data_IF_001680595763
#
_entry.id   IF_001680595763
#
_cell.length_a   1.000
_cell.length_b   1.000
_cell.length_c   1.000
_cell.angle_alpha   90.00
_cell.angle_beta   90.00
_cell.angle_gamma   90.00
#
_symmetry.space_group_name_H-M   'P 1'
#
loop_
_entity.id
_entity.type
_entity.pdbx_description
1 polymer ?
#
# COMPACT_ATOMS: atom_id res chain seq x y z
N UNK A 1 -58.48 57.44 -48.93
CA UNK A 1 -59.89 57.61 -48.70
C UNK A 1 -60.05 57.76 -47.17
N UNK A 2 -59.83 58.66 -46.39
CA UNK A 2 -60.74 59.97 -45.82
C UNK A 2 -61.02 59.38 -44.26
N UNK A 3 -60.18 60.26 -43.49
CA UNK A 3 -60.94 61.22 -42.77
C UNK A 3 -61.58 60.72 -41.82
N UNK A 4 -61.21 60.68 -40.32
CA UNK A 4 -61.50 62.28 -39.70
C UNK A 4 -61.93 62.00 -38.28
N UNK A 5 -61.08 62.30 -37.28
CA UNK A 5 -61.12 63.58 -36.18
C UNK A 5 -61.49 63.31 -34.94
N UNK A 6 -61.32 64.52 -34.11
CA UNK A 6 -61.26 64.72 -32.92
C UNK A 6 -61.20 64.34 -31.44
N UNK A 7 -60.11 64.58 -31.07
CA UNK A 7 -60.42 65.33 -29.88
C UNK A 7 -61.78 66.59 -29.26
N UNK A 8 -62.10 66.35 -28.07
CA UNK A 8 -61.58 67.49 -27.09
C UNK A 8 -61.46 67.12 -25.51
N UNK A 9 -60.57 67.69 -25.09
CA UNK A 9 -60.80 68.82 -23.63
C UNK A 9 -61.00 68.43 -22.40
N UNK A 10 -60.18 68.52 -21.36
CA UNK A 10 -59.61 69.13 -20.16
C UNK A 10 -60.95 69.36 -19.01
N UNK A 11 -61.25 68.68 -17.93
CA UNK A 11 -60.93 69.59 -16.59
C UNK A 11 -59.95 69.18 -15.24
N UNK A 12 -59.48 70.09 -15.27
CA UNK A 12 -58.43 69.64 -14.03
C UNK A 12 -58.84 69.62 -12.15
N UNK A 13 -58.41 68.94 -11.38
CA UNK A 13 -59.04 68.59 -10.38
C UNK A 13 -57.62 68.18 -9.50
N UNK A 14 -57.30 69.80 -8.23
CA UNK A 14 -56.12 69.18 -7.68
C UNK A 14 -56.87 68.26 -6.38
N UNK A 15 -56.08 66.83 -5.93
CA UNK A 15 -56.17 66.56 -4.82
C UNK A 15 -54.16 66.33 -4.04
N UNK A 16 -54.22 67.19 -3.23
CA UNK A 16 -52.88 66.57 -2.42
C UNK A 16 -53.08 64.85 -1.78
N UNK A 17 -52.40 63.98 -1.78
CA UNK A 17 -52.23 62.91 -1.34
C UNK A 17 -50.79 62.52 -0.92
N UNK A 18 -50.89 62.43 0.34
CA UNK A 18 -49.13 61.97 0.73
C UNK A 18 -48.74 60.75 0.24
N UNK A 19 -47.16 60.46 -0.98
CA UNK A 19 -47.29 58.76 -0.86
C UNK A 19 -46.39 58.85 -0.06
N UNK A 20 -46.33 57.90 0.87
CA UNK A 20 -45.50 57.11 2.32
C UNK A 20 -44.78 55.85 1.06
N UNK A 21 -43.13 56.19 0.57
CA UNK A 21 -42.67 55.27 -0.12
C UNK A 21 -42.22 54.31 0.86
N UNK A 22 -42.61 52.69 0.72
CA UNK A 22 -41.95 51.91 0.86
C UNK A 22 -41.14 51.38 0.07
N UNK A 23 -39.67 51.43 0.89
CA UNK A 23 -38.48 51.34 0.05
C UNK A 23 -38.06 49.16 0.52
N UNK A 24 -38.97 48.92 -0.54
CA UNK A 24 -38.58 47.29 -0.25
C UNK A 24 -36.98 46.84 -0.20
N UNK A 25 -36.21 47.17 0.70
CA UNK A 25 -34.71 45.98 0.95
C UNK A 25 -34.88 45.02 0.79
N UNK A 26 -34.80 44.19 -0.82
CA UNK A 26 -34.37 42.73 -1.16
C UNK A 26 -33.06 42.90 -0.63
N UNK A 27 -33.06 41.77 0.78
CA UNK A 27 -31.84 41.53 1.23
C UNK A 27 -31.73 40.00 0.13
N UNK A 28 -30.68 40.41 -0.73
CA UNK A 28 -30.13 39.13 -1.24
C UNK A 28 -29.64 38.22 -0.09
N UNK A 29 -30.03 37.30 0.15
CA UNK A 29 -29.47 36.47 1.37
C UNK A 29 -28.71 35.43 0.17
N UNK A 30 -27.29 36.28 0.04
CA UNK A 30 -26.05 35.27 -0.58
C UNK A 30 -25.77 34.23 0.45
N UNK A 31 -26.64 32.99 -0.08
CA UNK A 31 -26.14 31.60 0.83
C UNK A 31 -24.61 31.54 0.16
N UNK A 32 -23.99 31.52 0.91
CA UNK A 32 -22.63 30.66 0.79
C UNK A 32 -22.83 29.71 0.01
N UNK A 33 -22.15 29.73 -1.12
CA UNK A 33 -21.69 28.86 -2.11
C UNK A 33 -21.38 27.72 -1.59
N UNK A 34 -21.75 26.46 -1.77
CA UNK A 34 -20.40 25.49 -1.27
C UNK A 34 -19.58 25.78 -2.37
N UNK A 35 -18.48 26.28 -2.12
CA UNK A 35 -17.40 25.68 -2.14
C UNK A 35 -17.30 24.15 -2.63
N UNK A 36 -16.76 23.85 -3.60
CA UNK A 36 -16.81 21.94 -3.58
C UNK A 36 -15.38 22.49 -3.56
N UNK A 37 -14.12 22.53 -2.87
CA UNK A 37 -13.28 22.46 -2.23
C UNK A 37 -12.53 21.44 -3.42
N UNK A 38 -11.39 22.02 -4.52
CA UNK A 38 -11.80 21.07 -5.58
C UNK A 38 -10.37 20.19 -4.60
N UNK A 39 -10.28 18.79 -4.90
CA UNK A 39 -9.90 17.10 -4.20
C UNK A 39 -8.37 17.61 -4.78
N UNK A 40 -7.54 17.36 -3.42
CA UNK A 40 -6.25 17.27 -3.66
C UNK A 40 -5.84 16.36 -4.66
N UNK A 41 -5.48 16.10 -5.70
CA UNK A 41 -4.41 15.18 -6.52
C UNK A 41 -3.13 14.49 -5.82
N UNK A 42 -3.31 12.95 -5.95
CA UNK A 42 -2.00 12.54 -5.22
C UNK A 42 -1.80 11.12 -6.00
N UNK A 43 -1.01 10.62 -6.60
CA UNK A 43 -0.84 9.18 -7.11
C UNK A 43 0.02 8.39 -6.07
N UNK A 44 -0.37 6.88 -5.52
CA UNK A 44 0.16 6.33 -4.59
C UNK A 44 0.67 4.38 -5.66
N UNK A 45 2.15 4.45 -5.18
CA UNK A 45 2.60 3.41 -6.01
C UNK A 45 2.35 1.91 -5.20
N UNK A 46 1.21 1.05 -5.58
CA UNK A 46 1.27 -0.43 -4.68
C UNK A 46 1.85 -1.42 -5.48
N UNK A 47 1.29 -2.42 -4.73
CA UNK A 47 1.31 -4.00 -5.59
C UNK A 47 0.16 -4.12 -5.40
N UNK A 48 0.02 -5.05 -6.54
CA UNK A 48 -2.08 -5.91 -6.40
C UNK A 48 -1.54 -6.94 -5.25
N UNK A 49 -1.50 -6.70 -4.07
CA UNK A 49 -1.24 -7.80 -2.87
C UNK A 49 -1.53 -7.45 -1.93
N UNK A 50 -2.15 -8.52 -0.84
CA UNK A 50 -3.10 -8.03 0.73
C UNK A 50 -2.36 -7.34 1.14
N UNK A 51 -0.94 -7.37 1.07
CA UNK A 51 -0.53 -6.41 2.28
C UNK A 51 -0.49 -4.64 1.86
N UNK A 52 -1.12 -4.33 0.88
CA UNK A 52 -1.64 -3.07 0.07
C UNK A 52 -3.01 -2.92 0.48
N UNK A 53 -4.13 -4.20 1.11
CA UNK A 53 -5.23 -3.87 1.60
C UNK A 53 -6.13 -2.75 2.34
N UNK A 54 -5.42 -2.05 2.85
CA UNK A 54 -5.55 -0.71 3.82
C UNK A 54 -5.71 0.31 2.36
N UNK A 55 -4.95 0.40 1.44
CA UNK A 55 -5.15 1.74 0.61
C UNK A 55 -6.03 1.04 -0.37
N UNK A 56 -6.39 -0.43 -0.17
CA UNK A 56 -7.57 -0.64 -1.18
C UNK A 56 -8.98 -0.04 -0.97
N UNK A 57 -8.99 -0.32 0.63
CA UNK A 57 -10.16 -0.25 1.31
C UNK A 57 -10.58 1.42 1.36
N UNK A 58 -9.06 1.93 1.52
CA UNK A 58 -9.68 3.47 1.39
C UNK A 58 -10.03 4.18 0.21
N UNK A 59 -9.85 3.79 -0.74
CA UNK A 59 -9.72 4.30 -1.99
C UNK A 59 -11.35 3.38 -2.82
N UNK A 60 -12.04 2.33 -1.95
CA UNK A 60 -13.30 1.87 -2.59
C UNK A 60 -14.21 2.19 -2.08
N UNK A 61 -13.84 2.34 -0.85
CA UNK A 61 -14.73 3.13 0.72
C UNK A 61 -14.93 4.53 0.76
N UNK A 62 -13.88 5.08 -0.51
CA UNK A 62 -13.66 6.58 -0.70
C UNK A 62 -13.31 7.39 0.87
N UNK A 63 -12.39 7.07 1.32
CA UNK A 63 -11.95 7.76 2.51
C UNK A 63 -11.00 8.32 2.26
N UNK A 64 -9.99 8.37 1.30
CA UNK A 64 -9.32 9.53 0.61
C UNK A 64 -10.23 10.55 -0.12
N UNK A 65 -11.52 10.52 -0.68
CA UNK A 65 -12.53 11.69 -0.75
C UNK A 65 -12.82 11.98 0.33
N UNK A 66 -13.61 11.04 1.47
CA UNK A 66 -13.64 12.03 2.86
C UNK A 66 -12.72 12.97 3.23
N UNK A 67 -11.45 12.85 3.27
CA UNK A 67 -10.26 13.34 3.64
C UNK A 67 -10.03 14.59 2.19
N UNK A 68 -10.75 15.13 1.21
CA UNK A 68 -10.50 15.80 0.48
C UNK A 68 -9.48 15.40 -1.05
N UNK A 69 -9.20 14.06 -1.39
CA UNK A 69 -8.41 13.85 -1.97
C UNK A 69 -8.68 12.74 -3.12
N UNK A 70 -8.52 13.13 -4.32
CA UNK A 70 -8.42 12.55 -5.53
C UNK A 70 -7.44 11.63 -6.15
N UNK A 71 -7.17 9.95 -5.51
CA UNK A 71 -6.17 9.11 -5.20
C UNK A 71 -6.05 8.46 -7.09
N UNK A 72 -5.00 8.46 -7.36
CA UNK A 72 -5.24 7.64 -8.53
C UNK A 72 -4.05 6.61 -8.03
N UNK A 73 -3.79 5.36 -8.22
CA UNK A 73 -3.15 4.30 -7.71
C UNK A 73 -2.48 3.75 -8.91
N UNK A 74 -1.09 3.68 -8.82
CA UNK A 74 -0.04 3.18 -10.18
C UNK A 74 0.23 1.66 -9.25
N UNK A 75 0.10 0.67 -10.12
CA UNK A 75 0.50 -0.81 -10.17
C UNK A 75 1.89 -0.77 -10.45
N UNK A 76 2.70 -1.46 -9.72
CA UNK A 76 4.20 -2.13 -9.94
C UNK A 76 4.12 -3.45 -9.77
N UNK A 77 4.97 -4.33 -10.46
CA UNK A 77 5.59 -5.99 -10.56
C UNK A 77 6.40 -6.08 -8.80
N UNK A 78 7.35 -4.88 -8.32
CA UNK A 78 8.21 -5.47 -7.94
C UNK A 78 8.21 -3.78 -6.78
N UNK A 79 8.71 -3.91 -5.41
CA UNK A 79 8.67 -3.30 -4.61
C UNK A 79 9.63 -2.26 -5.18
N UNK A 80 11.18 -2.38 -5.87
CA UNK A 80 11.99 -1.57 -6.16
C UNK A 80 11.48 -0.46 -6.63
N UNK A 81 10.97 -0.70 -7.89
CA UNK A 81 10.20 0.32 -8.37
C UNK A 81 9.22 1.26 -8.31
N UNK A 82 8.89 1.16 -7.39
CA UNK A 82 8.53 2.36 -6.52
C UNK A 82 8.71 2.94 -5.63
N UNK A 83 9.67 3.08 -5.15
CA UNK A 83 10.39 3.79 -4.16
C UNK A 83 11.11 4.38 -5.12
N UNK A 84 11.70 4.12 -6.93
CA UNK A 84 12.43 5.03 -7.64
C UNK A 84 11.34 6.10 -8.44
N UNK A 85 10.39 5.48 -8.28
CA UNK A 85 9.17 6.41 -9.10
C UNK A 85 9.05 7.46 -7.69
N UNK A 86 8.39 7.01 -6.55
CA UNK A 86 8.46 8.67 -5.35
C UNK A 86 9.54 9.28 -5.73
N UNK A 87 10.85 8.93 -5.79
CA UNK A 87 11.96 9.23 -5.99
C UNK A 87 12.04 10.83 -6.99
N UNK A 88 11.58 9.98 -8.46
CA UNK A 88 11.56 10.94 -9.85
C UNK A 88 9.95 11.77 -9.58
N UNK A 89 9.31 11.21 -8.83
CA UNK A 89 8.07 12.44 -8.73
C UNK A 89 7.14 11.92 -9.76
N UNK A 90 7.06 10.33 -10.16
CA UNK A 90 5.90 9.99 -11.21
C UNK A 90 4.89 9.42 -10.12
N UNK A 91 5.03 9.71 -8.37
CA UNK A 91 4.44 8.87 -7.68
C UNK A 91 4.73 9.71 -6.27
N UNK A 92 3.44 10.37 -5.65
CA UNK A 92 3.30 10.96 -4.21
C UNK A 92 3.94 10.32 -3.14
N UNK A 93 2.77 8.72 -3.15
CA UNK A 93 3.36 7.99 -1.99
C UNK A 93 3.93 6.59 -2.38
N UNK A 94 4.58 5.98 -1.75
CA UNK A 94 5.04 4.50 -1.96
C UNK A 94 4.54 3.84 -1.01
N UNK A 95 3.73 2.52 -1.29
CA UNK A 95 2.77 1.77 -0.23
C UNK A 95 3.80 0.43 -0.77
N UNK A 96 4.74 0.09 0.24
CA UNK A 96 5.31 -1.51 -0.75
C UNK A 96 6.54 -1.85 0.94
N UNK A 97 6.77 -3.29 0.56
CA UNK A 97 8.12 -3.60 1.27
C UNK A 97 9.48 -2.80 1.96
N UNK A 98 10.50 -2.76 2.68
CA UNK A 98 11.53 -2.29 2.72
C UNK A 98 12.69 -2.92 1.71
N UNK A 99 13.24 -2.39 1.16
CA UNK A 99 14.40 -3.26 0.47
C UNK A 99 15.76 -2.01 0.43
N UNK A 100 16.85 -2.58 -0.23
CA UNK A 100 18.41 -2.24 -0.03
C UNK A 100 18.23 -0.76 -0.66
N UNK A 101 17.05 -0.96 -1.83
CA UNK A 101 17.23 0.37 -2.66
C UNK A 101 16.34 1.37 -2.23
N UNK A 102 15.50 1.13 -1.35
CA UNK A 102 14.43 2.39 -0.61
C UNK A 102 15.07 2.74 0.68
N UNK A 103 16.09 1.75 1.06
CA UNK A 103 17.00 2.68 2.66
C UNK A 103 18.24 3.63 2.00
N UNK A 104 18.81 2.86 0.62
CA UNK A 104 19.66 4.03 0.18
C UNK A 104 19.37 5.25 -0.38
N UNK A 105 17.89 5.35 -1.57
CA UNK A 105 17.52 6.07 -1.49
C UNK A 105 16.95 7.82 0.00
N UNK A 106 16.61 6.69 0.65
CA UNK A 106 16.14 7.36 1.95
C UNK A 106 17.21 8.14 3.10
N UNK A 107 18.14 7.02 2.90
CA UNK A 107 19.66 7.62 3.83
C UNK A 107 20.20 9.00 2.76
N UNK A 108 20.00 9.00 1.61
CA UNK A 108 20.12 10.26 0.64
C UNK A 108 19.55 11.32 0.64
N UNK A 109 18.39 10.85 1.76
CA UNK A 109 17.79 12.02 2.06
C UNK A 109 16.35 12.35 0.77
N UNK A 110 15.99 11.45 -0.03
CA UNK A 110 15.55 11.51 -0.96
C UNK A 110 14.15 11.51 -1.04
N UNK A 111 13.49 10.45 -0.06
CA UNK A 111 12.30 10.07 0.48
C UNK A 111 12.51 9.90 1.94
N UNK A 112 11.85 9.84 2.77
CA UNK A 112 10.98 8.91 4.08
C UNK A 112 9.74 8.22 4.32
N UNK A 113 10.54 7.90 5.03
CA UNK A 113 9.14 6.63 5.90
C UNK A 113 7.99 7.56 6.87
N UNK A 114 6.83 7.26 6.46
CA UNK A 114 6.26 8.43 7.24
C UNK A 114 5.20 7.13 7.86
N UNK A 115 4.84 6.22 7.97
CA UNK A 115 4.21 4.71 8.52
C UNK A 115 4.75 3.32 8.41
N UNK A 116 4.06 2.56 9.11
CA UNK A 116 4.46 1.35 8.97
C UNK A 116 3.18 0.61 8.25
N UNK A 117 3.26 -0.62 7.55
CA UNK A 117 2.49 -1.37 6.89
C UNK A 117 2.37 -3.25 7.44
N UNK A 118 2.32 -4.06 6.43
CA UNK A 118 2.38 -5.43 6.67
C UNK A 118 3.87 -5.87 7.37
N UNK A 119 3.19 -7.00 7.74
CA UNK A 119 4.18 -7.44 8.63
C UNK A 119 4.57 -8.92 8.46
N UNK A 120 5.76 -9.67 8.55
CA UNK A 120 5.84 -11.16 8.57
C UNK A 120 5.71 -11.49 10.02
N UNK A 121 4.70 -11.95 10.07
CA UNK A 121 4.01 -12.64 11.67
C UNK A 121 3.55 -14.45 11.63
N UNK A 122 3.99 -14.82 12.75
CA UNK A 122 3.45 -16.12 12.86
C UNK A 122 1.63 -16.56 12.85
N UNK A 123 1.62 -17.23 11.98
CA UNK A 123 0.01 -17.65 12.02
C UNK A 123 -0.63 -16.55 11.01
N UNK A 124 -0.08 -15.93 9.89
CA UNK A 124 -0.49 -15.26 8.83
C UNK A 124 0.34 -14.76 7.83
N UNK A 125 0.16 -16.10 7.18
CA UNK A 125 0.81 -16.31 5.21
C UNK A 125 0.83 -15.47 4.65
N UNK A 126 1.87 -15.16 4.78
CA UNK A 126 1.87 -13.71 3.61
C UNK A 126 2.92 -14.20 2.41
N UNK A 127 4.29 -14.49 2.52
CA UNK A 127 5.45 -15.06 1.95
C UNK A 127 6.02 -15.99 2.45
N UNK A 128 5.75 -16.76 1.31
CA UNK A 128 6.02 -18.58 1.55
C UNK A 128 7.33 -18.69 1.28
N UNK A 129 8.19 -19.86 1.13
CA UNK A 129 9.20 -20.41 0.74
C UNK A 129 8.61 -21.63 0.11
N UNK A 130 8.76 -21.92 -1.65
CA UNK A 130 8.32 -22.61 -2.31
C UNK A 130 9.34 -23.26 -3.38
N UNK A 131 9.38 -25.11 -3.41
CA UNK A 131 10.04 -25.44 -3.63
C UNK A 131 9.76 -25.94 -5.46
N UNK A 132 10.25 -26.24 -6.22
CA UNK A 132 9.66 -27.06 -7.40
C UNK A 132 10.00 -28.36 -7.14
N UNK A 133 8.54 -29.04 -8.19
CA UNK A 133 8.57 -30.54 -7.63
C UNK A 133 9.66 -31.16 -7.61
N UNK A 134 10.77 -30.85 -8.55
CA UNK A 134 12.11 -31.71 -8.68
C UNK A 134 12.69 -31.55 -7.37
N UNK A 135 13.09 -30.20 -7.39
CA UNK A 135 13.77 -30.00 -5.99
C UNK A 135 12.88 -30.37 -4.43
N UNK A 136 11.86 -30.93 -4.74
CA UNK A 136 11.06 -31.11 -3.70
C UNK A 136 11.24 -32.89 -3.98
N UNK A 137 11.26 -33.46 -5.29
CA UNK A 137 11.52 -35.10 -4.83
C UNK A 137 12.79 -34.94 -4.34
N UNK A 138 14.09 -34.12 -4.90
CA UNK A 138 15.42 -34.52 -5.00
C UNK A 138 15.40 -33.91 -3.21
N UNK A 139 14.87 -33.57 -2.25
CA UNK A 139 14.97 -34.12 -0.57
C UNK A 139 15.15 -32.29 -0.25
N UNK A 140 14.48 -31.16 -1.16
CA UNK A 140 14.44 -29.90 -0.30
C UNK A 140 12.75 -29.66 0.21
N UNK A 141 12.95 -30.36 1.43
CA UNK A 141 11.87 -30.40 2.33
C UNK A 141 11.21 -29.33 2.65
N UNK A 142 11.90 -28.54 3.78
CA UNK A 142 12.47 -27.36 4.28
C UNK A 142 12.64 -25.97 4.14
N UNK A 143 12.95 -24.97 4.87
CA UNK A 143 13.30 -24.15 4.57
C UNK A 143 14.79 -24.32 4.54
N UNK A 144 15.08 -24.91 5.81
CA UNK A 144 16.69 -25.22 5.96
C UNK A 144 17.07 -25.74 5.27
N UNK A 145 16.53 -26.31 4.04
CA UNK A 145 17.03 -27.02 3.43
C UNK A 145 17.81 -26.03 1.73
N UNK A 146 17.32 -25.13 2.01
CA UNK A 146 18.34 -24.14 0.76
C UNK A 146 19.19 -23.58 0.68
N UNK A 147 20.65 -23.83 1.90
CA UNK A 147 22.04 -24.29 1.22
C UNK A 147 22.18 -24.97 -0.26
N UNK A 148 23.17 -24.37 -1.00
CA UNK A 148 23.42 -25.19 -1.99
C UNK A 148 22.13 -24.98 -3.50
N UNK A 149 21.27 -24.42 -3.06
CA UNK A 149 20.06 -24.33 -4.25
C UNK A 149 20.05 -23.38 -4.75
N UNK A 150 19.52 -23.09 -5.81
CA UNK A 150 18.92 -21.92 -6.72
C UNK A 150 17.98 -21.43 -6.09
N UNK A 151 18.01 -19.95 -5.80
CA UNK A 151 16.65 -19.28 -5.49
C UNK A 151 16.33 -17.73 -6.22
N UNK A 152 14.81 -18.25 -6.27
CA UNK A 152 14.88 -16.68 -7.29
C UNK A 152 14.32 -15.82 -6.25
N UNK A 153 14.45 -14.47 -6.21
CA UNK A 153 13.82 -13.02 -5.83
C UNK A 153 13.76 -12.87 -6.67
N UNK A 154 13.50 -11.36 -6.64
CA UNK A 154 12.84 -10.22 -7.41
C UNK A 154 13.98 -9.30 -7.83
N UNK A 155 15.32 -9.07 -6.66
CA UNK A 155 16.37 -8.37 -6.45
C UNK A 155 17.28 -9.02 -5.63
N UNK A 156 18.17 -8.73 -5.99
CA UNK A 156 19.18 -8.56 -4.70
C UNK A 156 18.79 -7.17 -4.18
N UNK A 157 18.92 -7.71 -2.63
CA UNK A 157 18.61 -6.93 -1.62
C UNK A 157 17.02 -6.29 -1.27
N UNK A 158 16.38 -7.29 -1.83
CA UNK A 158 15.02 -7.01 -1.74
C UNK A 158 14.53 -7.70 -0.81
N UNK A 159 13.08 -7.87 -0.52
CA UNK A 159 12.47 -8.61 1.31
C UNK A 159 13.07 -9.70 1.69
N UNK A 160 12.69 -10.55 -0.08
CA UNK A 160 12.90 -11.66 0.05
C UNK A 160 14.29 -12.21 0.28
N UNK A 161 15.47 -11.40 -0.78
CA UNK A 161 16.72 -11.53 0.04
C UNK A 161 17.27 -11.12 0.99
N UNK A 162 16.21 -10.41 2.13
CA UNK A 162 16.86 -10.28 3.50
C UNK A 162 15.75 -11.55 3.99
N UNK A 163 14.84 -11.58 3.80
CA UNK A 163 13.90 -13.21 4.65
C UNK A 163 15.06 -14.55 4.18
N UNK A 164 15.72 -14.51 3.00
CA UNK A 164 16.83 -15.79 2.90
C UNK A 164 18.29 -14.96 3.75
N UNK A 165 18.55 -14.09 4.52
CA UNK A 165 19.28 -13.91 5.25
C UNK A 165 19.02 -14.09 6.57
N UNK A 166 17.71 -13.73 7.04
CA UNK A 166 17.91 -14.08 8.47
C UNK A 166 17.50 -15.31 8.43
N UNK A 167 16.88 -16.68 7.54
CA UNK A 167 16.66 -17.93 7.42
C UNK A 167 18.24 -18.89 7.57
N UNK A 168 19.35 -18.17 6.89
CA UNK A 168 20.63 -18.13 7.14
C UNK A 168 21.00 -18.04 8.27
N UNK A 169 21.13 -17.03 8.87
CA UNK A 169 21.38 -16.95 10.40
C UNK A 169 20.17 -17.78 11.18
N UNK A 170 19.38 -18.18 11.18
CA UNK A 170 18.33 -18.98 11.91
C UNK A 170 19.19 -20.17 11.81
N UNK A 171 19.15 -20.71 10.47
CA UNK A 171 19.44 -22.17 10.66
C UNK A 171 21.18 -22.29 10.49
N UNK A 172 22.03 -21.66 10.73
CA UNK A 172 23.47 -21.66 10.84
C UNK A 172 24.56 -21.87 9.35
N UNK A 173 23.84 -21.41 7.94
CA UNK A 173 24.19 -21.72 6.90
C UNK A 173 24.57 -20.16 6.46
N UNK A 174 25.71 -20.27 5.55
CA UNK A 174 26.03 -18.76 4.95
C UNK A 174 25.24 -18.53 4.11
N UNK A 175 24.60 -17.39 3.64
CA UNK A 175 23.62 -16.61 2.33
C UNK A 175 24.01 -16.89 1.23
N UNK A 176 25.68 -16.76 1.25
CA UNK A 176 26.54 -17.20 0.31
C UNK A 176 26.64 -18.65 -0.45
N UNK A 177 26.44 -19.50 -0.16
CA UNK A 177 25.92 -21.01 0.16
C UNK A 177 25.07 -20.89 -0.75
N UNK A 178 23.47 -20.34 -0.90
CA UNK A 178 22.77 -20.10 -1.92
C UNK A 178 22.81 -19.56 -2.91
N UNK A 179 22.45 -19.98 -3.95
CA UNK A 179 22.49 -19.47 -5.61
C UNK A 179 21.60 -18.71 -6.18
N UNK A 180 21.40 -17.61 -5.54
CA UNK A 180 20.13 -16.14 -5.38
C UNK A 180 20.29 -15.72 -6.96
N UNK A 181 18.82 -15.82 -7.64
CA UNK A 181 18.46 -15.90 -9.24
C UNK A 181 17.82 -14.20 -8.75
N UNK A 182 18.47 -12.90 -9.21
CA UNK A 182 17.29 -12.05 -9.55
C UNK A 182 16.25 -12.16 -10.73
N UNK A 183 14.91 -12.34 -10.58
CA UNK A 183 14.19 -12.36 -11.66
C UNK A 183 13.45 -11.36 -12.07
N UNK A 184 13.28 -9.96 -11.19
CA UNK A 184 12.94 -8.51 -11.54
C UNK A 184 11.75 -8.62 -11.21
N UNK A 185 10.54 -9.19 -11.29
CA UNK A 185 9.10 -9.57 -11.32
C UNK A 185 8.71 -10.68 -10.29
N UNK A 186 7.53 -10.67 -9.77
CA UNK A 186 7.11 -11.88 -9.06
C UNK A 186 6.40 -12.81 -10.24
N UNK A 187 6.14 -12.44 -11.18
CA UNK A 187 5.80 -13.10 -12.59
C UNK A 187 6.72 -13.94 -12.95
N UNK A 188 8.11 -13.28 -13.18
CA UNK A 188 9.31 -13.96 -13.79
C UNK A 188 9.87 -15.40 -12.56
N UNK A 189 9.55 -14.89 -11.31
CA UNK A 189 10.02 -16.21 -10.50
C UNK A 189 9.23 -16.96 -9.98
N UNK A 190 7.81 -16.66 -9.92
CA UNK A 190 6.50 -18.02 -10.29
C UNK A 190 7.05 -18.74 -11.69
N UNK A 191 7.22 -18.29 -13.06
CA UNK A 191 6.98 -18.57 -14.37
C UNK A 191 8.70 -20.05 -14.02
N UNK A 192 9.65 -18.89 -13.12
CA UNK A 192 10.99 -20.00 -13.23
C UNK A 192 10.83 -21.24 -12.25
N UNK A 193 9.94 -20.79 -11.08
CA UNK A 193 9.62 -22.29 -10.26
C UNK A 193 9.10 -22.92 -11.24
N UNK A 194 7.42 -22.46 -11.95
CA UNK A 194 7.11 -23.40 -12.53
C UNK A 194 7.86 -24.55 -13.63
N UNK A 195 8.37 -23.36 -14.17
CA UNK A 195 10.11 -24.19 -15.30
C UNK A 195 11.10 -24.70 -14.27
N UNK A 196 10.71 -24.81 -13.69
CA UNK A 196 12.10 -25.73 -12.92
C UNK A 196 13.21 -25.43 -13.24
N UNK A 197 13.47 -24.35 -13.21
CA UNK A 197 14.68 -23.34 -13.99
C UNK A 197 15.51 -22.92 -12.62
N UNK A 198 14.71 -23.34 -11.46
CA UNK A 198 14.81 -22.62 -9.86
C UNK A 198 14.59 -23.93 -9.48
N UNK A 199 15.45 -23.86 -8.26
CA UNK A 199 15.00 -25.09 -7.05
C UNK A 199 13.96 -24.31 -6.30
N UNK A 200 14.10 -23.35 -6.10
CA UNK A 200 13.09 -22.51 -4.97
C UNK A 200 12.87 -21.31 -5.19
N UNK A 201 11.53 -20.43 -4.68
CA UNK A 201 11.52 -18.99 -5.06
C UNK A 201 10.81 -18.67 -3.75
N UNK A 202 10.71 -17.34 -3.53
CA UNK A 202 9.76 -16.55 -2.05
C UNK A 202 9.27 -15.56 -2.76
N UNK A 203 7.96 -16.40 -3.05
CA UNK A 203 6.61 -15.57 -3.29
C UNK A 203 5.44 -14.90 -2.45
N UNK A 204 4.66 -14.28 -2.51
CA UNK A 204 3.30 -14.09 -1.66
C UNK A 204 2.95 -15.07 -2.03
N UNK A 205 1.46 -15.24 -1.44
CA UNK A 205 0.76 -16.46 -0.97
C UNK A 205 -0.14 -16.48 -2.34
N UNK A 206 -0.68 -15.77 -2.80
CA UNK A 206 -1.64 -14.76 -3.95
C UNK A 206 -0.92 -14.87 -5.29
N UNK A 207 0.44 -15.08 -5.41
CA UNK A 207 1.35 -14.90 -6.70
C UNK A 207 1.52 -16.88 -6.67
N UNK A 208 1.58 -17.58 -5.54
CA UNK A 208 1.89 -18.70 -5.66
C UNK A 208 0.89 -19.31 -5.90
N UNK A 209 -0.99 -19.31 -5.43
CA UNK A 209 -2.03 -19.69 -5.34
C UNK A 209 -2.01 -20.59 -6.50
N UNK A 210 -2.05 -20.13 -7.71
CA UNK A 210 -2.50 -20.90 -8.98
C UNK A 210 -1.36 -21.76 -9.06
N UNK A 211 0.16 -21.36 -8.81
CA UNK A 211 0.86 -22.94 -9.01
C UNK A 211 0.83 -24.14 -8.03
N UNK A 212 0.34 -23.87 -6.97
CA UNK A 212 0.06 -24.80 -5.88
C UNK A 212 -1.00 -25.32 -6.02
N UNK A 213 -2.02 -24.99 -6.42
CA UNK A 213 -3.38 -25.65 -6.99
C UNK A 213 -3.09 -26.71 -7.96
N UNK A 214 -2.45 -25.50 -9.00
CA UNK A 214 -1.81 -27.03 -10.28
C UNK A 214 -1.19 -28.16 -9.69
N UNK A 215 -0.69 -28.14 -8.49
CA UNK A 215 0.12 -28.83 -8.01
C UNK A 215 1.66 -28.77 -8.73
N UNK A 216 2.11 -27.22 -9.64
CA UNK A 216 3.23 -27.04 -10.08
C UNK A 216 4.57 -26.61 -8.91
N UNK A 217 3.96 -26.49 -7.67
CA UNK A 217 5.19 -25.72 -6.70
C UNK A 217 4.94 -26.60 -5.06
N UNK A 218 5.66 -26.82 -4.43
CA UNK A 218 5.51 -27.22 -2.83
C UNK A 218 5.83 -26.27 -2.00
N UNK A 219 5.06 -25.88 -0.79
CA UNK A 219 5.60 -24.93 0.22
C UNK A 219 6.01 -25.66 1.30
N UNK A 220 7.55 -25.06 1.12
CA UNK A 220 8.71 -25.43 2.46
C UNK A 220 8.11 -24.81 3.79
N UNK A 221 7.48 -23.32 3.82
CA UNK A 221 6.87 -22.68 5.17
C UNK A 221 7.25 -21.29 4.75
N UNK A 222 6.26 -21.13 5.85
CA UNK A 222 6.17 -19.50 5.99
C UNK A 222 7.02 -18.86 6.74
N UNK A 223 7.52 -17.02 5.91
CA UNK A 223 8.13 -16.42 6.29
C UNK A 223 7.71 -15.80 7.85
N UNK A 224 7.01 -15.54 7.83
CA UNK A 224 6.43 -15.15 9.32
C UNK A 224 6.57 -16.06 10.51
N UNK A 225 6.55 -17.50 9.80
CA UNK A 225 6.76 -18.55 11.29
C UNK A 225 8.00 -18.34 11.38
N UNK A 226 9.26 -18.76 10.32
CA UNK A 226 10.40 -18.75 10.36
C UNK A 226 11.24 -17.45 10.81
N UNK A 227 10.77 -16.36 10.68
CA UNK A 227 11.30 -15.41 10.69
C UNK A 227 10.90 -13.75 10.65
N UNK A 228 10.13 -13.74 11.55
CA UNK A 228 8.92 -12.21 11.92
C UNK A 228 9.66 -11.21 11.54
N UNK A 229 8.95 -10.30 11.19
CA UNK A 229 10.14 -8.93 10.79
C UNK A 229 9.07 -7.87 10.31
N UNK A 230 9.49 -6.28 10.42
CA UNK A 230 8.47 -5.39 9.83
C UNK A 230 8.43 -5.62 8.22
N UNK A 231 7.56 -5.93 7.75
CA UNK A 231 7.96 -5.90 5.96
C UNK A 231 7.94 -4.39 5.41
N UNK A 232 6.45 -3.92 5.58
CA UNK A 232 6.21 -2.66 4.25
C UNK A 232 5.74 -1.81 5.10
N UNK A 233 6.22 -0.63 4.58
CA UNK A 233 6.44 0.90 5.13
C UNK A 233 5.08 1.83 3.73
N UNK A 234 4.81 2.76 4.44
CA UNK A 234 4.31 3.99 3.69
C UNK A 234 5.24 4.78 3.99
N UNK A 235 5.56 5.04 2.36
CA UNK A 235 6.90 6.48 2.42
C UNK A 235 6.20 7.17 1.21
N UNK A 236 7.39 8.93 1.34
CA UNK A 236 7.02 9.70 0.44
C UNK A 236 8.45 10.62 0.02
N UNK A 237 8.23 11.31 -1.15
CA UNK A 237 9.73 11.95 -1.14
C UNK A 237 9.67 13.31 -0.52
N UNK A 238 10.93 13.19 -0.10
CA UNK A 238 11.03 15.01 0.37
C UNK A 238 10.26 16.44 0.03
N UNK A 239 10.26 16.17 -1.26
CA UNK A 239 9.12 16.92 -1.79
C UNK A 239 7.93 16.89 -1.63
N UNK A 240 7.33 15.60 -1.86
CA UNK A 240 5.82 15.34 -1.19
C UNK A 240 6.03 15.89 0.32
N UNK A 241 6.55 15.92 1.02
CA UNK A 241 6.76 15.58 2.82
C UNK A 241 6.36 17.33 3.16
N UNK A 242 7.07 18.16 1.55
CA UNK A 242 6.86 19.42 2.49
C UNK A 242 5.43 20.07 1.76
N UNK A 243 4.10 19.52 1.46
CA UNK A 243 2.88 19.50 1.68
C UNK A 243 2.22 18.61 2.79
N UNK A 244 2.26 19.42 3.78
CA UNK A 244 1.87 18.82 5.31
C UNK A 244 0.44 18.49 5.16
N UNK A 245 -0.50 19.19 4.28
CA UNK A 245 -2.09 18.88 4.33
C UNK A 245 -2.52 17.93 3.44
N UNK A 246 -1.59 17.70 2.42
CA UNK A 246 -1.85 16.23 1.18
C UNK A 246 -1.18 14.95 2.44
N UNK A 247 0.12 15.11 2.98
CA UNK A 247 0.27 14.04 3.63
C UNK A 247 -0.52 13.72 5.07
N UNK A 248 -0.82 14.32 5.43
CA UNK A 248 -1.73 14.62 6.93
C UNK A 248 -2.92 13.81 6.64
N UNK A 249 -3.96 14.23 5.41
CA UNK A 249 -4.75 14.09 5.06
C UNK A 249 -4.95 12.48 4.32
N UNK A 250 -3.66 12.30 3.50
CA UNK A 250 -3.64 10.77 3.41
C UNK A 250 -3.54 9.93 4.09
N UNK A 251 -2.83 10.48 5.60
CA UNK A 251 -2.46 9.07 6.53
C UNK A 251 -3.52 9.00 6.93
N UNK A 252 -4.77 9.99 7.28
CA UNK A 252 -5.91 9.68 8.25
C UNK A 252 -6.94 8.68 7.64
N UNK A 253 -7.06 8.98 6.04
CA UNK A 253 -7.89 8.07 5.78
C UNK A 253 -6.88 6.83 5.44
N UNK A 254 -6.10 6.76 5.44
CA UNK A 254 -5.16 5.24 5.20
C UNK A 254 -5.53 4.72 6.91
N UNK A 255 -4.57 5.36 7.73
CA UNK A 255 -5.07 4.65 9.17
C UNK A 255 -6.71 4.28 9.41
N UNK A 256 -7.70 5.27 8.60
CA UNK A 256 -9.00 5.15 9.17
C UNK A 256 -9.25 3.41 8.51
N UNK A 257 -8.76 3.35 7.62
CA UNK A 257 -8.85 1.84 6.68
C UNK A 257 -8.36 0.73 7.19
N UNK A 258 -6.78 0.86 7.48
CA UNK A 258 -6.08 0.19 8.46
C UNK A 258 -7.25 -0.40 10.02
N UNK A 259 -7.48 0.39 10.44
CA UNK A 259 -8.25 -0.06 12.27
C UNK A 259 -9.41 -0.85 11.38
N UNK A 260 -9.91 -0.75 10.25
CA UNK A 260 -11.18 -1.50 10.04
C UNK A 260 -10.58 -2.70 9.35
N UNK A 261 -9.23 -2.70 8.50
CA UNK A 261 -8.56 -3.78 8.23
C UNK A 261 -8.86 -4.99 9.46
N UNK A 262 -7.95 -3.84 10.37
CA UNK A 262 -7.54 -4.77 11.71
C UNK A 262 -9.03 -5.68 11.98
N UNK A 263 -9.84 -4.37 12.98
CA UNK A 263 -11.00 -5.02 13.74
C UNK A 263 -11.92 -5.72 13.15
N UNK A 264 -12.05 -5.91 11.35
CA UNK A 264 -12.70 -6.87 10.94
C UNK A 264 -12.55 -7.99 10.57
N UNK A 265 -11.06 -7.56 9.39
CA UNK A 265 -10.57 -9.18 8.86
C UNK A 265 -9.84 -9.75 10.00
N UNK A 266 -8.63 -8.85 11.03
CA UNK A 266 -7.34 -9.98 11.07
C UNK A 266 -7.95 -10.25 12.70
N UNK A 267 -8.83 -9.57 13.33
CA UNK A 267 -9.81 -10.13 14.37
C UNK A 267 -10.48 -11.23 14.36
N UNK A 268 -10.83 -11.46 12.66
CA UNK A 268 -11.76 -12.93 12.56
C UNK A 268 -10.72 -13.79 12.26
N UNK A 269 -9.30 -13.63 11.99
CA UNK A 269 -8.57 -14.47 11.82
C UNK A 269 -8.27 -15.91 12.68
N UNK A 270 -8.79 -16.90 12.03
CA UNK A 270 -8.37 -18.02 12.73
C UNK A 270 -7.92 -19.53 11.78
N UNK A 271 -6.38 -19.62 12.61
CA UNK A 271 -5.91 -20.36 11.08
C UNK A 271 -5.38 -20.32 10.11
N UNK A 272 -4.88 -18.91 10.61
CA UNK A 272 -4.14 -18.34 9.12
C UNK A 272 -5.22 -17.99 7.83
N UNK A 273 -6.72 -17.79 8.12
CA UNK A 273 -7.93 -17.49 7.40
C UNK A 273 -9.00 -16.47 8.05
N UNK A 274 -8.98 -15.78 7.13
CA UNK A 274 -10.38 -14.98 7.27
C UNK A 274 -11.83 -16.07 7.08
N UNK A 275 -12.91 -15.59 8.10
CA UNK A 275 -13.66 -16.44 7.93
C UNK A 275 -14.82 -15.36 6.56
N UNK A 276 -15.72 -15.87 5.25
CA UNK A 276 -16.18 -15.48 4.71
C UNK A 276 -17.60 -15.21 5.33
N UNK A 277 -18.11 -14.08 6.21
CA UNK A 277 -19.64 -13.62 6.83
C UNK A 277 -19.74 -12.21 6.12
N UNK A 278 -20.65 -11.95 6.69
CA UNK A 278 -21.33 -10.25 6.42
C UNK A 278 -20.71 -9.62 6.78
N UNK A 279 -19.99 -9.80 7.74
CA UNK A 279 -19.03 -8.37 8.27
C UNK A 279 -18.02 -8.05 7.40
N UNK A 280 -17.00 -9.47 7.34
CA UNK A 280 -15.26 -9.97 6.36
C UNK A 280 -16.29 -9.75 5.16
N UNK A 281 -16.51 -9.71 4.63
CA UNK A 281 -17.39 -10.17 3.02
C UNK A 281 -16.89 -8.61 1.97
N UNK A 282 -17.60 -7.93 2.66
CA UNK A 282 -17.76 -6.32 2.00
C UNK A 282 -15.96 -5.86 1.80
N UNK A 283 -15.04 -5.97 2.82
CA UNK A 283 -12.95 -6.13 2.63
C UNK A 283 -13.15 -6.97 1.99
N UNK A 284 -13.24 -8.56 1.82
CA UNK A 284 -12.68 -8.93 0.85
C UNK A 284 -12.91 -9.54 -0.38
N UNK A 285 -13.89 -8.35 -0.73
CA UNK A 285 -14.66 -8.37 -2.10
C UNK A 285 -13.28 -6.95 -2.75
N UNK A 286 -13.62 -6.11 -1.78
CA UNK A 286 -12.50 -4.96 -2.10
C UNK A 286 -11.34 -5.62 -2.44
N UNK A 287 -10.57 -6.36 -1.21
CA UNK A 287 -9.27 -6.70 -1.85
C UNK A 287 -9.12 -7.77 -2.70
N UNK A 288 -10.08 -8.62 -2.99
CA UNK A 288 -10.23 -9.36 -4.42
C UNK A 288 -9.85 -8.64 -5.39
N UNK A 289 -11.11 -7.23 -5.96
CA UNK A 289 -11.00 -7.07 -6.80
C UNK A 289 -9.83 -6.14 -7.47
N UNK A 290 -9.04 -5.17 -5.99
CA UNK A 290 -7.69 -5.31 -6.21
C UNK A 290 -6.21 -6.36 -6.94
N UNK A 291 -6.83 -6.62 -5.95
CA UNK A 291 -5.30 -8.35 -6.45
C UNK A 291 -6.02 -9.11 -7.32
N UNK A 292 -6.94 -8.75 -8.24
CA UNK A 292 -7.22 -9.81 -9.46
C UNK A 292 -7.41 -11.25 -9.07
N UNK A 293 -7.62 -11.44 -7.58
CA UNK A 293 -8.41 -12.79 -7.03
C UNK A 293 -9.68 -13.49 -6.35
N UNK A 294 -10.29 -14.33 -6.71
CA UNK A 294 -11.71 -14.43 -6.07
C UNK A 294 -11.78 -14.66 -4.77
N UNK A 295 -12.42 -14.17 -4.49
CA UNK A 295 -12.81 -13.66 -2.34
C UNK A 295 -12.10 -15.27 -1.86
N UNK A 296 -12.69 -16.49 -1.72
CA UNK A 296 -12.07 -17.50 -1.25
C UNK A 296 -10.66 -18.05 -1.49
N UNK A 297 -9.52 -17.30 -2.44
CA UNK A 297 -8.45 -17.25 -2.28
C UNK A 297 -8.05 -16.04 -1.11
N UNK A 298 -8.44 -14.94 -0.92
CA UNK A 298 -8.21 -13.93 -0.33
C UNK A 298 -8.26 -14.08 1.17
N UNK A 299 -9.15 -14.77 1.00
CA UNK A 299 -9.25 -15.75 2.83
C UNK A 299 -7.87 -15.99 3.78
N UNK A 300 -7.06 -16.47 2.80
CA UNK A 300 -6.08 -17.37 3.56
C UNK A 300 -4.47 -16.34 3.39
N UNK A 301 -5.03 -15.18 2.87
CA UNK A 301 -4.04 -14.12 2.25
C UNK A 301 -4.28 -12.98 2.90
N UNK A 302 -4.14 -13.07 4.31
CA UNK A 302 -4.37 -11.68 4.57
C UNK A 302 -3.18 -11.35 5.79
N UNK A 303 -2.96 -10.32 5.25
CA UNK A 303 -1.50 -9.18 5.65
C UNK A 303 -1.99 -9.00 6.68
N UNK A 304 -0.45 -9.06 8.15
CA UNK A 304 -0.74 -8.94 9.26
C UNK A 304 -0.29 -7.11 9.10
N UNK A 305 -0.98 -6.52 9.78
CA UNK A 305 -0.99 -5.29 9.62
C UNK A 305 -1.11 -4.46 11.03
N UNK A 306 -0.30 -4.00 11.37
CA UNK A 306 -0.44 -3.16 13.02
C UNK A 306 -1.62 -1.71 13.05
N UNK A 307 -2.22 -1.99 13.60
CA UNK A 307 -3.61 -0.82 13.86
C UNK A 307 -3.09 0.51 14.39
N UNK A 308 -3.60 1.28 12.88
CA UNK A 308 -3.06 2.50 13.05
C UNK A 308 -1.25 3.47 12.51
N UNK A 309 -1.23 2.17 11.50
CA UNK A 309 -0.09 2.79 10.74
C UNK A 309 1.28 2.54 11.75
N UNK A 310 1.69 1.82 12.93
CA UNK A 310 2.45 1.53 13.66
C UNK A 310 3.12 1.06 12.83
N UNK A 311 5.12 1.41 13.26
CA UNK A 311 6.28 0.74 12.64
C UNK A 311 6.87 0.07 13.93
N UNK A 312 7.47 -0.79 13.86
CA UNK A 312 8.59 -1.43 14.61
C UNK A 312 10.32 -0.39 14.07
N UNK A 313 10.41 0.25 14.67
CA UNK A 313 11.43 1.12 14.57
C UNK A 313 12.57 0.70 14.84
N UNK A 314 12.83 -0.60 15.67
CA UNK A 314 13.81 -1.38 16.03
C UNK A 314 13.92 -2.57 15.20
N UNK A 315 12.90 -2.96 14.58
CA UNK A 315 13.24 -4.01 13.22
C UNK A 315 13.60 -3.26 12.31
N UNK A 316 13.46 -2.12 12.38
CA UNK A 316 13.78 -1.31 10.74
C UNK A 316 15.44 -1.17 10.93
N UNK A 317 16.14 -0.59 12.07
CA UNK A 317 17.19 -0.40 11.99
C UNK A 317 17.83 -1.73 12.32
N UNK A 318 17.10 -2.82 12.27
CA UNK A 318 18.01 -4.33 12.51
C UNK A 318 18.19 -4.41 10.89
N UNK A 319 17.06 -4.50 10.01
CA UNK A 319 17.44 -4.55 8.86
C UNK A 319 18.38 -3.77 8.46
N UNK A 320 18.55 -2.61 8.23
CA UNK A 320 19.53 -1.55 7.92
C UNK A 320 20.89 -1.70 8.37
N UNK A 321 20.79 -2.49 9.68
CA UNK A 321 22.33 -3.23 10.28
C UNK A 321 22.74 -4.28 9.29
N UNK A 322 22.18 -4.98 9.36
CA UNK A 322 22.00 -6.53 8.68
C UNK A 322 22.54 -6.00 6.89
N UNK A 323 21.75 -4.87 6.29
CA UNK A 323 21.63 -4.67 4.93
C UNK A 323 23.18 -3.84 4.70
N UNK A 324 23.79 -3.33 6.04
CA UNK A 324 24.59 -2.54 6.25
C UNK A 324 26.41 -3.82 6.00
N UNK A 325 25.98 -4.46 6.88
CA UNK A 325 26.90 -5.51 7.38
C UNK A 325 27.07 -6.30 5.67
N UNK A 326 25.83 -6.88 4.78
CA UNK A 326 26.04 -7.11 3.62
C UNK A 326 26.41 -6.47 2.49
N UNK A 327 26.73 -5.44 2.78
CA UNK A 327 27.22 -4.43 1.63
C UNK A 327 26.06 -3.63 0.87
N UNK A 328 24.43 -4.32 1.08
CA UNK A 328 23.81 -3.73 0.10
C UNK A 328 23.30 -2.09 0.58
N UNK A 329 23.74 -1.73 1.79
CA UNK A 329 23.06 -0.55 1.82
C UNK A 329 24.45 0.47 2.26
N UNK A 330 24.26 1.89 2.24
CA UNK A 330 25.49 2.62 2.52
C UNK A 330 25.52 2.58 4.20
N UNK A 331 26.92 2.63 4.54
CA UNK A 331 27.16 2.44 5.96
C UNK A 331 27.00 4.39 6.66
N UNK A 332 26.69 4.97 6.14
CA UNK A 332 26.50 6.74 6.23
C UNK A 332 25.20 6.68 6.81
N UNK A 333 24.46 6.28 7.46
CA UNK A 333 23.18 6.60 7.69
C UNK A 333 22.62 5.58 8.93
N UNK A 334 21.96 6.00 10.15
CA UNK A 334 20.82 5.04 11.21
C UNK A 334 19.38 5.35 10.57
N UNK A 335 18.60 4.41 11.55
CA UNK A 335 17.30 4.34 10.94
C UNK A 335 16.52 5.79 10.97
N UNK A 336 16.90 6.28 12.19
CA UNK A 336 16.49 7.86 12.54
C UNK A 336 16.32 8.66 11.46
N UNK A 337 17.38 8.70 10.16
CA UNK A 337 17.55 9.53 9.37
C UNK A 337 16.61 9.54 8.24
N UNK A 338 15.90 8.18 8.00
CA UNK A 338 14.71 7.72 7.37
C UNK A 338 13.18 7.81 7.40
N UNK A 339 13.44 8.12 8.57
CA UNK A 339 11.66 8.32 9.14
C UNK A 339 11.57 9.67 9.34
N UNK A 340 9.74 10.10 8.89
CA UNK A 340 9.55 11.01 9.02
C UNK A 340 8.50 11.61 10.33
N UNK A 341 9.72 11.44 11.73
CA UNK A 341 9.35 11.47 12.51
C UNK A 341 8.23 11.94 13.52
N UNK A 342 7.50 13.08 12.79
CA UNK A 342 5.89 14.20 12.82
C UNK A 342 5.34 12.92 12.55
N UNK A 343 5.31 12.26 11.51
CA UNK A 343 4.38 11.36 11.45
C UNK A 343 4.81 9.78 11.70
N UNK A 344 5.64 9.36 11.87
CA UNK A 344 5.68 7.54 12.23
C UNK A 344 5.20 7.83 13.88
N UNK A 345 4.35 6.16 13.84
CA UNK A 345 3.40 5.85 15.19
C UNK A 345 4.77 5.03 14.85
N UNK A 346 5.58 4.70 16.40
CA UNK A 346 6.02 3.63 16.86
C UNK A 346 5.53 2.53 17.33
N UNK A 347 5.50 1.50 17.59
CA UNK A 347 5.08 0.03 18.47
C UNK A 347 5.08 0.32 19.36
#
# INVERSE_FOLDING_TARGET
MVQHDRAPKVWAGCARGAFAGLLALAVVAASPGARSDELLKAKVGVLRLSSSAPVFIAQDKGYFRDEGLDIELKFFDAAQPIAVAATSGDIDFGVTAFTAGLYNLAGKGTLKVIGGMSREKAGYPLIGYFASNNAYAAGLKTPRDLAGKRVAVTQIGSSFHYSLGLLADKYGFKLSDVKVLPLQSLSNAAAALKGETVDAALLPVSTARALIDAGGAKLLGWVGDETPWQLGAVFASTRTLADKPLVTRFLAALVRADREYHDVILAAVTDGKAPINENTRPLLEIIAKYTNLPVEQVVGNCAYIDPGGKLDVSNVANQIGWLQGQGFVDKGFAADAILARDYVKPD
#
